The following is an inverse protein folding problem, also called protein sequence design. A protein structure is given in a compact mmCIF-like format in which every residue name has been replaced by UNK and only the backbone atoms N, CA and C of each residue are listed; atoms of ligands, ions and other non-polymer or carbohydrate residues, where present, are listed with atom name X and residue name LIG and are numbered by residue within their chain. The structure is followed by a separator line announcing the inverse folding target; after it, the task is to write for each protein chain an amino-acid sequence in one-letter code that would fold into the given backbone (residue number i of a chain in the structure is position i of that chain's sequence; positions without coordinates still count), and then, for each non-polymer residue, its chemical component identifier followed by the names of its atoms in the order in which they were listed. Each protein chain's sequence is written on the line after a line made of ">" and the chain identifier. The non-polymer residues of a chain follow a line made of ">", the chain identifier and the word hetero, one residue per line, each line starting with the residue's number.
data_IF_859786381855
#
_entry.id   IF_859786381855
#
_cell.length_a   1.000
_cell.length_b   1.000
_cell.length_c   1.000
_cell.angle_alpha   90.00
_cell.angle_beta   90.00
_cell.angle_gamma   90.00
#
_symmetry.space_group_name_H-M   'P 1'
#
loop_
_entity.id
_entity.type
_entity.pdbx_description
1 polymer ?
#
# COMPACT_ATOMS: atom_id res chain seq x y z
N UNK A 1 -6.44 70.27 21.84
CA UNK A 1 -5.31 69.28 22.55
C UNK A 1 -4.15 69.04 21.76
N UNK A 2 -3.17 70.26 21.43
CA UNK A 2 -2.00 69.54 20.26
C UNK A 2 -1.14 68.60 21.29
N UNK A 3 -0.90 67.40 20.71
CA UNK A 3 0.10 66.03 21.41
C UNK A 3 1.42 66.41 21.26
N UNK A 4 2.10 66.70 22.00
CA UNK A 4 3.40 67.21 22.36
C UNK A 4 4.68 66.09 21.88
N UNK A 5 5.48 66.24 20.88
CA UNK A 5 6.65 65.75 20.14
C UNK A 5 6.86 64.69 20.75
N UNK A 6 7.20 64.81 22.45
CA UNK A 6 7.77 63.63 23.01
C UNK A 6 6.98 62.86 23.27
N UNK A 7 5.69 62.42 23.14
CA UNK A 7 4.56 61.33 23.01
C UNK A 7 4.87 60.61 21.82
N UNK A 8 5.30 60.78 20.83
CA UNK A 8 5.62 59.90 19.67
C UNK A 8 7.12 58.81 19.15
N UNK A 9 7.62 59.35 19.63
CA UNK A 9 9.04 58.21 20.31
C UNK A 9 8.78 57.10 21.30
N UNK A 10 7.80 56.73 22.59
CA UNK A 10 7.75 56.09 23.50
C UNK A 10 6.97 54.77 22.35
N UNK A 11 7.34 54.06 22.59
CA UNK A 11 7.20 52.27 21.65
C UNK A 11 5.68 52.10 22.64
N UNK A 12 4.63 52.62 22.31
CA UNK A 12 2.91 51.78 22.45
C UNK A 12 3.20 50.73 21.88
N UNK A 13 3.38 49.84 22.27
CA UNK A 13 3.20 48.33 21.48
C UNK A 13 1.64 48.72 21.09
N UNK A 14 1.06 48.20 19.95
CA UNK A 14 -0.49 48.58 19.52
C UNK A 14 -0.57 46.97 19.13
N UNK A 15 0.14 46.12 19.64
CA UNK A 15 -0.82 44.93 19.15
C UNK A 15 -2.11 44.68 20.52
N UNK A 16 -2.67 43.55 20.23
CA UNK A 16 -3.96 43.50 21.41
C UNK A 16 -3.74 42.88 22.53
N UNK A 17 -2.53 42.53 23.02
CA UNK A 17 -1.70 42.30 24.94
C UNK A 17 -1.23 43.36 25.01
N UNK A 18 -0.99 44.94 24.68
CA UNK A 18 -0.63 46.06 25.02
C UNK A 18 -0.82 46.56 26.64
N UNK A 19 -2.20 46.39 27.13
CA UNK A 19 -2.61 46.49 28.02
C UNK A 19 -2.61 45.60 28.94
N UNK A 20 -2.00 44.18 28.88
CA UNK A 20 -1.43 43.62 30.36
C UNK A 20 -0.29 44.09 30.66
N UNK A 21 0.53 45.08 30.86
CA UNK A 21 1.53 45.66 31.10
C UNK A 21 1.24 46.41 32.68
N UNK A 22 1.70 45.72 33.57
CA UNK A 22 1.54 46.25 34.82
C UNK A 22 2.15 47.46 35.56
N UNK A 23 2.87 48.06 34.32
CA UNK A 23 4.15 49.26 34.78
C UNK A 23 3.53 50.65 34.66
N UNK A 24 2.19 50.45 33.82
CA UNK A 24 1.64 52.02 33.62
C UNK A 24 0.75 52.64 34.41
N UNK A 25 0.88 52.65 35.53
CA UNK A 25 0.03 53.56 36.07
C UNK A 25 0.50 54.38 37.68
N UNK A 26 0.85 55.19 37.58
CA UNK A 26 1.25 55.97 38.06
C UNK A 26 1.44 57.63 37.68
N UNK A 27 -0.11 57.98 37.81
CA UNK A 27 -0.28 59.26 37.63
C UNK A 27 -1.63 59.08 37.59
N UNK A 28 -2.73 58.87 38.67
CA UNK A 28 -3.87 58.90 39.00
C UNK A 28 -4.37 59.60 40.26
N UNK A 29 -5.10 60.01 40.57
CA UNK A 29 -5.33 61.31 41.66
C UNK A 29 -5.90 59.82 42.61
N UNK A 30 -6.02 60.43 44.14
CA UNK A 30 -6.46 59.60 45.02
C UNK A 30 -8.09 59.33 45.48
N UNK A 31 -8.78 58.61 44.32
CA UNK A 31 -10.43 58.78 44.67
C UNK A 31 -11.08 57.68 44.62
N UNK A 32 -10.74 56.62 43.61
CA UNK A 32 -11.36 55.65 43.43
C UNK A 32 -10.16 54.02 42.97
N UNK A 33 -10.64 53.19 43.76
CA UNK A 33 -9.69 52.21 43.90
C UNK A 33 -10.80 51.85 42.35
N UNK A 34 -9.55 51.06 41.42
CA UNK A 34 -10.10 50.27 39.83
C UNK A 34 -10.12 49.19 40.63
N UNK A 35 -11.12 48.57 39.96
CA UNK A 35 -12.07 47.01 40.34
C UNK A 35 -10.99 46.53 39.71
N UNK A 36 -10.32 45.13 40.76
CA UNK A 36 -9.26 44.45 40.68
C UNK A 36 -9.46 43.79 39.30
N UNK A 37 -8.71 43.55 38.29
CA UNK A 37 -8.83 43.15 36.93
C UNK A 37 -7.75 42.17 37.66
N UNK A 38 -8.35 40.77 37.65
CA UNK A 38 -7.98 39.66 38.01
C UNK A 38 -6.74 39.38 37.04
N UNK A 39 -5.75 39.85 37.75
CA UNK A 39 -4.22 39.33 36.98
C UNK A 39 -4.70 38.02 37.29
N UNK A 40 -4.54 36.69 36.54
CA UNK A 40 -4.63 35.49 36.71
C UNK A 40 -2.88 34.96 37.01
N UNK A 41 -3.02 35.33 38.43
CA UNK A 41 -1.64 35.12 38.88
C UNK A 41 -1.41 33.31 38.80
N UNK A 42 -0.44 33.27 37.97
CA UNK A 42 -0.35 31.53 37.54
C UNK A 42 0.30 31.04 38.82
N UNK A 43 -0.21 30.24 40.11
CA UNK A 43 0.55 29.49 40.95
C UNK A 43 0.73 28.50 40.32
N UNK A 44 2.46 28.46 40.48
CA UNK A 44 2.94 27.47 39.64
C UNK A 44 3.50 26.40 40.97
N UNK A 45 2.76 26.13 42.07
CA UNK A 45 3.19 25.65 43.32
C UNK A 45 5.12 25.77 43.73
N UNK A 46 5.06 24.73 44.65
CA UNK A 46 6.42 24.33 45.51
C UNK A 46 7.23 23.95 44.73
N UNK A 47 8.81 24.38 43.61
CA UNK A 47 9.50 23.59 42.96
C UNK A 47 10.11 22.33 43.42
N UNK A 48 9.70 20.50 43.05
CA UNK A 48 10.61 20.06 43.51
C UNK A 48 12.35 20.45 43.82
N UNK A 49 13.48 20.06 44.88
CA UNK A 49 14.58 20.23 44.69
C UNK A 49 14.57 18.98 43.66
N UNK A 50 15.86 19.48 43.02
CA UNK A 50 16.74 18.75 41.81
C UNK A 50 15.97 18.60 40.73
N UNK A 51 14.88 18.75 40.22
CA UNK A 51 14.85 19.13 39.21
C UNK A 51 15.31 19.38 37.82
N UNK A 52 15.55 18.77 36.70
CA UNK A 52 16.17 18.62 35.66
C UNK A 52 15.53 19.77 34.50
N UNK A 53 16.50 20.57 33.44
CA UNK A 53 15.99 21.62 33.03
C UNK A 53 14.89 21.15 32.24
N UNK A 54 14.50 20.42 31.79
CA UNK A 54 13.68 19.42 30.84
C UNK A 54 12.17 19.38 31.68
N UNK A 55 12.66 18.80 32.70
CA UNK A 55 11.12 18.15 33.66
C UNK A 55 10.86 19.83 34.21
N UNK A 56 11.29 20.71 34.64
CA UNK A 56 11.31 22.18 34.80
C UNK A 56 9.87 22.71 33.62
N UNK A 57 10.68 22.80 32.24
CA UNK A 57 9.92 23.06 31.48
C UNK A 57 8.23 22.15 31.51
N UNK A 58 8.38 20.96 31.45
CA UNK A 58 7.41 20.10 31.51
C UNK A 58 6.07 20.50 32.39
N UNK A 59 6.48 21.03 33.95
CA UNK A 59 5.79 21.32 34.86
C UNK A 59 5.36 22.57 34.69
N UNK A 60 6.41 23.56 34.40
CA UNK A 60 5.50 25.28 34.40
C UNK A 60 4.72 25.15 33.06
N UNK A 61 5.15 23.99 31.76
CA UNK A 61 4.22 24.35 30.77
C UNK A 61 2.61 23.54 31.09
N UNK A 62 2.54 22.28 32.00
CA UNK A 62 1.45 21.93 32.95
C UNK A 62 0.77 22.77 33.92
N UNK A 63 1.59 23.14 34.27
CA UNK A 63 0.91 23.96 35.43
C UNK A 63 0.49 25.36 34.61
N UNK A 64 0.90 26.03 33.42
CA UNK A 64 0.51 27.12 32.63
C UNK A 64 -1.02 26.85 32.06
N UNK A 65 -0.74 25.13 31.56
CA UNK A 65 -2.31 24.56 30.99
C UNK A 65 -3.27 24.43 31.84
N UNK A 66 -3.08 24.16 33.48
CA UNK A 66 -3.76 23.71 34.11
C UNK A 66 -4.62 25.07 34.94
N UNK A 67 -3.84 26.08 35.27
CA UNK A 67 -3.95 27.85 35.12
C UNK A 67 -4.91 28.23 33.84
N UNK A 68 -4.94 27.39 32.52
CA UNK A 68 -5.95 27.82 31.91
C UNK A 68 -7.21 27.40 31.83
N UNK A 69 -7.51 25.57 32.09
CA UNK A 69 -8.12 25.15 32.41
C UNK A 69 -8.97 25.43 33.81
N UNK A 70 -8.42 25.98 34.76
CA UNK A 70 -9.20 26.69 36.09
C UNK A 70 -10.08 27.88 36.17
N UNK A 71 -9.82 28.62 34.66
CA UNK A 71 -10.77 29.15 34.24
C UNK A 71 -11.87 29.23 32.88
N UNK A 72 -11.64 28.20 32.33
CA UNK A 72 -13.03 27.67 31.50
C UNK A 72 -14.02 27.47 32.33
N UNK A 73 -14.93 27.82 31.24
CA UNK A 73 -16.65 27.45 31.23
C UNK A 73 -16.53 26.03 31.60
N UNK A 74 -17.93 25.59 32.10
CA UNK A 74 -18.23 24.62 32.56
C UNK A 74 -18.55 23.97 30.87
N UNK A 75 -19.32 25.05 29.77
CA UNK A 75 -19.47 24.79 28.63
C UNK A 75 -18.22 24.90 28.01
N UNK A 76 -17.32 25.65 27.98
CA UNK A 76 -16.53 25.04 27.03
C UNK A 76 -15.22 23.74 27.40
N UNK A 77 -15.66 23.50 28.47
CA UNK A 77 -15.17 22.35 28.93
C UNK A 77 -15.68 21.18 27.73
N UNK A 78 -16.73 21.12 27.98
CA UNK A 78 -17.88 20.26 27.11
C UNK A 78 -17.75 20.25 25.68
N UNK A 79 -17.59 21.39 24.77
CA UNK A 79 -17.19 21.65 23.43
C UNK A 79 -15.88 21.44 23.36
N UNK A 80 -14.79 21.33 23.82
CA UNK A 80 -13.48 20.55 23.98
C UNK A 80 -14.10 19.69 23.88
N UNK A 81 -14.09 18.26 24.94
CA UNK A 81 -14.02 17.09 25.20
C UNK A 81 -15.08 16.75 23.63
N UNK A 82 -16.30 16.88 22.91
CA UNK A 82 -17.37 17.40 22.25
C UNK A 82 -16.11 17.32 20.75
N UNK A 83 -15.44 18.21 20.74
CA UNK A 83 -13.90 18.48 19.68
C UNK A 83 -13.53 17.03 19.16
N UNK A 84 -13.07 16.26 19.99
CA UNK A 84 -11.99 15.56 20.94
C UNK A 84 -12.82 13.88 19.83
N UNK A 85 -14.19 13.95 20.50
CA UNK A 85 -14.98 12.82 20.46
C UNK A 85 -15.70 12.72 18.81
N UNK A 86 -15.86 13.71 18.37
CA UNK A 86 -16.19 14.01 17.27
C UNK A 86 -14.99 13.88 16.11
N UNK A 87 -14.20 14.33 16.17
CA UNK A 87 -12.73 13.91 15.46
C UNK A 87 -12.41 12.37 15.57
N UNK A 88 -12.76 11.66 16.73
CA UNK A 88 -12.80 10.12 17.10
C UNK A 88 -13.70 9.37 16.19
N UNK A 89 -14.83 10.17 16.14
CA UNK A 89 -15.84 9.18 15.53
C UNK A 89 -15.72 9.42 14.05
N UNK A 90 -15.47 10.39 13.73
CA UNK A 90 -15.26 10.60 12.49
C UNK A 90 -13.87 9.78 11.95
N UNK A 91 -13.03 9.58 12.73
CA UNK A 91 -11.91 8.58 12.02
C UNK A 91 -12.22 7.08 11.81
N UNK A 92 -12.86 6.73 13.18
CA UNK A 92 -13.27 5.73 13.05
C UNK A 92 -14.44 5.52 12.00
N UNK A 93 -15.29 6.12 11.51
CA UNK A 93 -16.27 5.68 10.27
C UNK A 93 -15.27 6.00 9.28
N UNK A 94 -14.47 6.81 9.31
CA UNK A 94 -13.83 6.91 7.99
C UNK A 94 -13.13 5.13 7.86
N UNK A 95 -12.05 4.63 8.79
CA UNK A 95 -11.45 3.89 8.63
C UNK A 95 -12.60 2.37 8.41
N UNK A 96 -13.73 2.33 8.78
CA UNK A 96 -14.66 1.43 8.89
C UNK A 96 -15.30 1.62 7.75
N UNK A 97 -15.70 2.87 6.98
CA UNK A 97 -15.87 2.62 5.65
C UNK A 97 -14.89 2.00 4.25
N UNK A 98 -13.35 2.36 4.61
CA UNK A 98 -12.41 1.89 4.12
C UNK A 98 -12.68 0.29 4.45
N UNK A 99 -12.56 0.25 5.29
CA UNK A 99 -12.58 -1.26 5.71
C UNK A 99 -13.35 -2.60 4.80
N UNK A 100 -14.67 -1.58 4.68
CA UNK A 100 -15.95 -2.33 4.80
C UNK A 100 -15.74 -1.99 2.58
N UNK A 101 -15.05 -1.17 2.06
CA UNK A 101 -15.31 -0.80 0.84
C UNK A 101 -14.17 -1.90 -0.10
N UNK A 102 -12.77 -2.51 0.84
CA UNK A 102 -12.10 -3.55 1.06
C UNK A 102 -12.40 -4.77 1.26
N UNK A 103 -13.27 -5.27 2.03
CA UNK A 103 -13.95 -6.40 2.10
C UNK A 103 -14.93 -6.73 0.98
N UNK A 104 -15.83 -5.75 0.69
CA UNK A 104 -16.61 -5.56 -0.55
C UNK A 104 -16.05 -5.88 -1.94
N UNK A 105 -14.67 -5.49 -2.27
CA UNK A 105 -14.17 -5.47 -3.34
C UNK A 105 -13.50 -7.06 -3.45
N UNK A 106 -13.03 -7.77 -2.32
CA UNK A 106 -12.68 -9.27 -2.15
C UNK A 106 -13.87 -9.74 -2.35
N UNK A 107 -15.17 -9.83 -1.92
CA UNK A 107 -16.12 -10.27 -1.86
C UNK A 107 -16.45 -10.53 -3.96
N UNK A 108 -16.71 -9.22 -4.33
CA UNK A 108 -17.05 -8.94 -5.46
C UNK A 108 -15.78 -9.48 -6.55
N UNK A 109 -14.50 -9.58 -6.11
CA UNK A 109 -13.47 -10.41 -6.95
C UNK A 109 -13.51 -11.66 -6.95
N UNK A 110 -13.99 -12.61 -5.62
CA UNK A 110 -14.22 -13.58 -5.66
C UNK A 110 -15.23 -14.38 -6.45
N UNK A 111 -16.31 -13.58 -6.76
CA UNK A 111 -17.68 -13.73 -7.10
C UNK A 111 -17.31 -13.60 -8.93
N UNK A 112 -17.10 -12.80 -9.12
CA UNK A 112 -16.28 -12.50 -10.67
C UNK A 112 -15.55 -13.82 -11.17
N UNK A 113 -14.17 -14.26 -10.13
CA UNK A 113 -13.58 -15.42 -10.31
C UNK A 113 -14.41 -16.37 -10.47
N UNK A 114 -15.40 -16.83 -9.58
CA UNK A 114 -15.80 -18.08 -9.62
C UNK A 114 -16.76 -18.16 -10.87
N UNK A 115 -17.80 -17.06 -11.09
CA UNK A 115 -18.48 -17.22 -12.51
C UNK A 115 -17.30 -17.74 -13.42
N UNK A 116 -16.39 -16.73 -13.73
CA UNK A 116 -15.25 -16.96 -15.11
C UNK A 116 -14.95 -18.61 -15.12
N UNK A 117 -14.64 -18.71 -13.75
CA UNK A 117 -14.23 -20.50 -13.82
C UNK A 117 -15.37 -21.19 -13.84
N UNK A 118 -16.58 -21.41 -13.83
CA UNK A 118 -17.68 -21.63 -13.80
C UNK A 118 -17.43 -22.00 -15.32
N UNK A 119 -17.81 -20.62 -16.02
CA UNK A 119 -18.43 -20.68 -17.15
C UNK A 119 -17.40 -21.04 -17.93
N UNK A 120 -15.77 -21.28 -17.90
CA UNK A 120 -14.92 -21.89 -18.59
C UNK A 120 -15.06 -23.51 -18.70
N UNK A 121 -15.65 -23.66 -17.60
CA UNK A 121 -15.49 -25.49 -17.55
C UNK A 121 -17.07 -25.35 -18.23
N UNK A 122 -18.09 -24.75 -17.86
CA UNK A 122 -19.16 -25.38 -18.95
C UNK A 122 -18.88 -25.00 -20.50
N UNK A 123 -18.11 -24.29 -20.86
CA UNK A 123 -17.91 -23.80 -21.89
C UNK A 123 -17.20 -24.95 -22.49
N UNK A 124 -15.89 -25.39 -22.01
CA UNK A 124 -14.91 -26.71 -21.97
C UNK A 124 -15.87 -28.06 -22.66
N UNK A 125 -16.76 -28.25 -21.25
CA UNK A 125 -17.50 -29.17 -22.10
C UNK A 125 -18.28 -28.95 -22.84
N UNK A 126 -19.04 -27.92 -23.40
CA UNK A 126 -19.93 -27.63 -24.49
C UNK A 126 -19.21 -28.10 -25.61
N UNK A 127 -17.42 -27.19 -25.94
CA UNK A 127 -17.03 -27.24 -26.89
C UNK A 127 -16.59 -28.88 -27.25
N UNK A 128 -16.17 -29.75 -26.16
CA UNK A 128 -15.99 -31.25 -26.13
C UNK A 128 -17.61 -32.13 -26.76
N UNK A 129 -18.32 -31.61 -26.37
CA UNK A 129 -19.82 -32.51 -27.04
C UNK A 129 -19.32 -31.87 -28.12
N UNK A 130 -19.50 -30.66 -28.92
CA UNK A 130 -18.98 -30.38 -30.46
C UNK A 130 -18.23 -30.82 -31.23
N UNK A 131 -17.33 -30.80 -30.67
CA UNK A 131 -15.95 -31.71 -31.40
C UNK A 131 -16.30 -33.08 -31.31
N UNK A 132 -16.67 -33.88 -30.36
CA UNK A 132 -17.10 -35.15 -30.78
C UNK A 132 -18.13 -35.29 -31.60
N UNK A 133 -19.15 -34.29 -31.65
CA UNK A 133 -20.31 -34.40 -32.81
C UNK A 133 -19.99 -34.32 -34.09
N UNK A 134 -18.85 -33.33 -34.62
CA UNK A 134 -18.25 -33.14 -35.61
C UNK A 134 -17.11 -34.30 -36.42
N UNK A 135 -16.51 -34.98 -35.18
CA UNK A 135 -15.65 -35.77 -35.55
C UNK A 135 -16.65 -37.13 -35.78
N UNK A 136 -18.13 -37.66 -35.02
CA UNK A 136 -19.08 -38.33 -35.63
C UNK A 136 -18.90 -38.18 -36.94
N UNK A 137 -19.61 -36.67 -37.36
CA UNK A 137 -20.10 -36.93 -38.91
C UNK A 137 -18.98 -36.41 -39.43
N UNK A 138 -17.38 -36.55 -39.18
CA UNK A 138 -16.96 -36.55 -40.39
C UNK A 138 -16.05 -38.02 -40.48
N UNK A 139 -16.35 -39.00 -39.32
CA UNK A 139 -16.06 -40.58 -39.52
C UNK A 139 -17.21 -41.21 -40.37
N UNK A 140 -18.63 -40.38 -40.55
CA UNK A 140 -19.67 -41.19 -41.50
C UNK A 140 -19.53 -40.53 -42.83
N UNK A 141 -18.65 -39.54 -43.08
CA UNK A 141 -18.48 -38.91 -43.98
C UNK A 141 -17.55 -39.50 -45.15
N UNK A 142 -16.58 -40.37 -44.53
CA UNK A 142 -15.19 -40.55 -44.84
C UNK A 142 -15.63 -42.02 -45.17
N UNK A 143 -16.68 -42.25 -43.83
CA UNK A 143 -17.05 -43.79 -44.06
C UNK A 143 -18.24 -44.17 -45.65
N UNK A 144 -18.79 -43.24 -45.68
CA UNK A 144 -19.65 -42.90 -46.85
C UNK A 144 -19.07 -42.30 -48.12
N UNK A 145 -17.91 -42.01 -48.09
CA UNK A 145 -16.82 -41.64 -49.27
C UNK A 145 -16.24 -42.91 -49.90
N UNK A 146 -15.31 -43.76 -48.85
CA UNK A 146 -15.05 -44.87 -48.76
C UNK A 146 -16.15 -46.21 -49.64
N UNK A 147 -17.16 -46.21 -49.40
CA UNK A 147 -18.37 -47.11 -50.13
C UNK A 147 -18.59 -46.05 -51.01
N UNK A 148 -18.43 -44.89 -51.62
CA UNK A 148 -18.53 -44.49 -52.74
C UNK A 148 -19.90 -43.91 -53.22
N UNK A 149 -20.62 -43.62 -51.64
CA UNK A 149 -22.41 -43.27 -52.00
C UNK A 149 -22.40 -41.68 -50.85
N UNK A 150 -21.24 -41.23 -51.00
CA UNK A 150 -21.08 -39.80 -50.19
C UNK A 150 -22.20 -38.51 -51.20
N UNK A 151 -22.48 -37.86 -49.90
CA UNK A 151 -23.12 -36.68 -50.18
C UNK A 151 -22.48 -35.93 -50.78
N UNK A 152 -23.17 -34.65 -51.66
CA UNK A 152 -21.99 -33.72 -51.75
C UNK A 152 -21.87 -32.94 -50.27
N UNK A 153 -22.73 -32.57 -49.55
CA UNK A 153 -22.33 -32.06 -48.34
C UNK A 153 -21.22 -32.61 -47.08
N UNK A 154 -21.00 -34.23 -47.82
CA UNK A 154 -20.56 -34.82 -46.88
C UNK A 154 -18.87 -34.85 -47.74
N UNK A 155 -18.93 -34.68 -48.87
CA UNK A 155 -17.68 -34.29 -49.54
C UNK A 155 -17.01 -33.48 -49.18
N UNK A 156 -17.49 -31.99 -49.40
CA UNK A 156 -17.57 -30.39 -48.71
C UNK A 156 -16.79 -31.06 -47.81
N UNK A 157 -17.72 -31.17 -46.73
CA UNK A 157 -17.12 -30.88 -45.29
C UNK A 157 -15.84 -31.95 -45.26
N UNK A 158 -15.70 -32.82 -45.68
CA UNK A 158 -13.61 -33.56 -45.42
C UNK A 158 -13.20 -32.67 -46.32
N UNK A 159 -13.32 -31.70 -47.49
CA UNK A 159 -12.32 -31.09 -48.44
C UNK A 159 -12.19 -29.83 -47.17
N UNK A 160 -13.43 -29.31 -46.25
CA UNK A 160 -12.96 -28.39 -45.74
C UNK A 160 -12.44 -28.35 -44.44
N UNK A 161 -12.29 -29.83 -44.14
CA UNK A 161 -11.45 -30.19 -42.80
C UNK A 161 -10.23 -30.34 -43.52
N UNK A 162 -9.62 -31.18 -44.20
CA UNK A 162 -8.59 -31.17 -45.23
C UNK A 162 -7.92 -29.61 -45.36
N UNK A 163 -8.46 -28.40 -45.96
CA UNK A 163 -7.99 -27.32 -46.13
C UNK A 163 -7.77 -26.91 -44.35
N UNK A 164 -8.34 -26.92 -43.49
CA UNK A 164 -8.54 -26.89 -42.02
C UNK A 164 -6.82 -27.09 -41.52
N UNK A 165 -6.84 -28.11 -41.86
CA UNK A 165 -5.26 -29.40 -41.09
C UNK A 165 -4.28 -28.12 -41.81
N UNK A 166 -4.48 -28.24 -43.12
CA UNK A 166 -3.42 -27.48 -43.96
C UNK A 166 -3.00 -25.86 -43.50
N UNK A 167 -4.14 -25.88 -43.31
CA UNK A 167 -4.17 -24.32 -42.78
C UNK A 167 -3.26 -24.18 -41.39
N UNK A 168 -3.80 -25.17 -40.79
CA UNK A 168 -3.04 -25.54 -38.61
C UNK A 168 -1.85 -25.77 -39.12
N UNK A 169 -1.38 -26.50 -40.09
CA UNK A 169 0.03 -27.07 -40.13
C UNK A 169 1.27 -25.86 -40.95
N UNK A 170 0.20 -25.00 -41.97
CA UNK A 170 0.96 -23.45 -42.51
C UNK A 170 1.11 -22.55 -40.97
N UNK A 171 0.01 -22.80 -40.36
CA UNK A 171 0.44 -21.82 -38.89
C UNK A 171 1.26 -22.50 -37.65
N UNK A 172 1.10 -23.67 -38.11
CA UNK A 172 2.10 -23.91 -36.59
C UNK A 172 3.78 -23.84 -36.77
N UNK A 173 3.88 -23.92 -38.52
CA UNK A 173 4.99 -23.59 -39.21
C UNK A 173 5.42 -22.14 -39.05
N UNK A 174 4.46 -21.06 -39.09
CA UNK A 174 4.70 -19.55 -39.06
C UNK A 174 5.13 -19.21 -37.54
N UNK A 175 6.29 -18.34 -37.61
CA UNK A 175 6.56 -18.06 -35.85
C UNK A 175 5.59 -17.05 -35.30
N UNK A 176 5.45 -17.46 -34.00
CA UNK A 176 4.66 -17.09 -33.17
C UNK A 176 4.65 -15.41 -33.24
N UNK A 177 3.20 -14.96 -32.74
CA UNK A 177 2.92 -13.09 -33.37
C UNK A 177 4.04 -12.47 -32.37
N UNK A 178 4.76 -12.69 -31.25
CA UNK A 178 5.37 -12.67 -30.06
C UNK A 178 6.77 -12.70 -30.69
N UNK A 179 7.14 -13.31 -31.69
CA UNK A 179 8.40 -13.82 -31.76
C UNK A 179 8.58 -12.87 -33.43
N UNK A 180 7.71 -12.42 -33.64
CA UNK A 180 7.43 -11.57 -34.95
C UNK A 180 7.67 -10.31 -34.50
N UNK A 181 6.95 -9.74 -34.23
CA UNK A 181 7.13 -8.46 -33.15
C UNK A 181 8.47 -8.20 -32.53
N UNK A 182 9.09 -8.90 -31.86
CA UNK A 182 10.39 -9.14 -31.07
C UNK A 182 11.45 -8.88 -32.18
N UNK A 183 11.50 -9.78 -33.29
CA UNK A 183 12.21 -9.86 -34.68
C UNK A 183 12.09 -8.56 -34.81
N UNK A 184 10.51 -8.09 -35.48
CA UNK A 184 10.93 -6.62 -35.96
C UNK A 184 11.62 -5.29 -34.95
N UNK A 185 11.82 -5.76 -33.69
CA UNK A 185 12.06 -4.70 -32.87
C UNK A 185 13.41 -4.76 -32.80
N UNK A 186 14.01 -6.02 -32.86
CA UNK A 186 15.30 -6.27 -32.35
C UNK A 186 15.73 -6.46 -33.99
N UNK A 187 15.25 -6.43 -35.48
CA UNK A 187 16.32 -6.83 -36.39
C UNK A 187 16.50 -5.04 -36.48
N UNK A 188 16.49 -4.10 -35.77
CA UNK A 188 17.17 -2.94 -36.07
C UNK A 188 18.79 -3.02 -35.45
N UNK A 189 18.99 -3.44 -34.48
CA UNK A 189 20.18 -3.68 -33.68
C UNK A 189 21.00 -4.64 -34.29
N UNK A 190 20.28 -5.86 -35.16
CA UNK A 190 21.45 -6.94 -35.83
C UNK A 190 21.87 -6.51 -36.88
N UNK A 191 21.04 -5.75 -37.86
CA UNK A 191 21.40 -4.92 -39.01
C UNK A 191 22.59 -3.90 -38.73
N UNK A 192 22.60 -3.19 -37.24
CA UNK A 192 24.08 -2.48 -37.03
C UNK A 192 25.04 -3.07 -36.55
N UNK A 193 24.75 -4.56 -36.06
CA UNK A 193 26.06 -5.11 -35.25
C UNK A 193 26.57 -6.06 -36.82
N UNK A 194 25.94 -6.29 -37.79
CA UNK A 194 26.80 -6.93 -38.58
C UNK A 194 27.41 -5.86 -40.06
N UNK A 195 26.96 -4.55 -39.39
CA UNK A 195 27.94 -3.25 -40.15
C UNK A 195 28.95 -2.78 -39.50
N UNK A 196 28.83 -3.21 -37.64
CA UNK A 196 29.83 -2.83 -37.19
C UNK A 196 30.54 -3.79 -36.41
N UNK A 197 31.60 -4.46 -36.85
CA UNK A 197 32.57 -5.14 -36.44
C UNK A 197 32.80 -6.27 -35.80
N UNK A 198 33.13 -7.30 -36.40
CA UNK A 198 34.03 -8.77 -35.94
C UNK A 198 34.50 -8.24 -33.85
N UNK A 199 33.78 -8.29 -32.95
CA UNK A 199 33.87 -7.46 -31.56
C UNK A 199 33.29 -8.78 -30.97
N UNK A 200 32.11 -9.51 -30.95
CA UNK A 200 30.94 -9.88 -30.35
C UNK A 200 31.78 -11.64 -30.37
N UNK A 201 32.41 -12.23 -31.11
CA UNK A 201 32.82 -13.66 -31.37
C UNK A 201 33.23 -14.37 -29.75
N UNK A 202 33.01 -13.52 -28.74
CA UNK A 202 33.44 -14.74 -27.42
C UNK A 202 32.35 -14.87 -26.99
N UNK A 203 31.08 -14.33 -26.92
CA UNK A 203 29.71 -14.71 -26.29
C UNK A 203 28.40 -15.77 -26.96
N UNK A 204 28.85 -16.26 -28.30
CA UNK A 204 28.05 -16.76 -28.86
C UNK A 204 28.54 -18.45 -28.90
N UNK A 205 29.56 -18.87 -28.05
CA UNK A 205 29.63 -20.37 -28.14
C UNK A 205 29.25 -21.06 -27.13
N UNK A 206 28.11 -20.53 -26.35
CA UNK A 206 27.64 -21.31 -24.85
C UNK A 206 25.85 -21.63 -24.78
N UNK A 207 25.47 -21.54 -25.86
CA UNK A 207 24.27 -21.60 -25.85
C UNK A 207 23.45 -22.02 -27.12
N UNK A 208 24.37 -23.19 -28.12
CA UNK A 208 24.07 -24.33 -28.89
C UNK A 208 23.55 -25.65 -28.73
N UNK A 209 23.54 -25.58 -27.65
CA UNK A 209 23.40 -27.33 -27.13
C UNK A 209 22.65 -27.58 -25.67
N UNK A 210 21.20 -27.89 -25.72
CA UNK A 210 20.62 -28.91 -24.25
C UNK A 210 19.54 -28.95 -24.52
N UNK A 211 18.59 -28.90 -25.18
CA UNK A 211 17.18 -28.76 -25.23
C UNK A 211 17.08 -30.47 -24.87
N UNK A 212 16.92 -30.63 -23.54
CA UNK A 212 16.00 -31.86 -22.40
C UNK A 212 16.45 -31.92 -21.07
N UNK A 213 17.54 -30.97 -20.71
CA UNK A 213 17.93 -31.17 -18.93
C UNK A 213 17.59 -29.51 -18.31
N UNK A 214 17.07 -28.93 -18.92
CA UNK A 214 16.95 -27.36 -18.34
C UNK A 214 16.21 -27.21 -17.39
N UNK A 215 15.03 -28.19 -17.11
CA UNK A 215 13.72 -28.24 -16.61
C UNK A 215 13.97 -28.33 -14.97
N UNK A 216 14.91 -28.82 -14.28
CA UNK A 216 15.37 -29.22 -13.30
C UNK A 216 16.48 -28.51 -12.38
N UNK A 217 16.85 -28.12 -13.89
CA UNK A 217 18.31 -26.58 -13.72
C UNK A 217 17.91 -25.56 -13.09
N UNK A 218 16.71 -24.97 -14.05
CA UNK A 218 15.66 -23.68 -13.47
C UNK A 218 15.40 -23.49 -12.16
N UNK A 219 14.66 -24.62 -11.68
CA UNK A 219 14.28 -24.68 -10.81
C UNK A 219 14.88 -24.86 -9.42
N UNK A 220 16.33 -25.17 -9.66
CA UNK A 220 17.24 -25.00 -8.68
C UNK A 220 17.90 -23.54 -8.48
N UNK A 221 18.29 -22.97 -9.74
CA UNK A 221 18.56 -21.95 -9.78
C UNK A 221 17.74 -20.70 -9.15
N UNK A 222 16.34 -21.26 -9.40
CA UNK A 222 15.15 -20.57 -8.86
C UNK A 222 15.55 -19.94 -7.38
N UNK A 223 15.13 -22.07 -7.42
CA UNK A 223 15.52 -22.18 -5.31
C UNK A 223 17.33 -21.36 -4.72
N UNK A 224 18.16 -21.51 -5.12
CA UNK A 224 19.11 -21.12 -4.76
C UNK A 224 19.29 -19.46 -5.02
N UNK A 225 18.37 -18.65 -6.24
CA UNK A 225 18.03 -17.48 -5.71
C UNK A 225 17.37 -16.76 -4.69
N UNK A 226 16.06 -17.72 -4.58
CA UNK A 226 15.25 -17.17 -3.35
C UNK A 226 15.95 -17.47 -2.12
N UNK A 227 17.12 -18.93 -1.82
CA UNK A 227 17.76 -19.06 -1.13
C UNK A 227 18.66 -17.73 -0.55
N UNK A 228 19.97 -17.22 -1.50
CA UNK A 228 20.77 -16.01 -1.14
C UNK A 228 19.55 -14.76 -0.69
N UNK A 229 18.38 -14.64 -1.63
CA UNK A 229 17.61 -13.50 -1.12
C UNK A 229 17.12 -13.77 0.49
N UNK A 230 16.78 -14.52 0.72
CA UNK A 230 16.37 -15.48 2.37
C UNK A 230 17.60 -15.12 3.10
N UNK A 231 18.81 -15.32 3.12
CA UNK A 231 19.73 -15.36 3.42
C UNK A 231 20.04 -13.53 3.41
N UNK A 232 20.21 -13.00 2.60
CA UNK A 232 20.48 -11.12 2.50
C UNK A 232 19.07 -10.72 3.58
N UNK A 233 18.17 -10.95 3.31
CA UNK A 233 17.15 -10.40 4.59
C UNK A 233 17.40 -11.14 5.78
N UNK A 234 17.97 -11.94 6.16
CA UNK A 234 18.05 -12.53 7.59
C UNK A 234 19.88 -11.34 7.92
N UNK A 235 20.28 -10.94 6.84
CA UNK A 235 21.63 -10.31 7.34
C UNK A 235 21.14 -8.91 7.34
N UNK A 236 20.05 -8.40 6.63
CA UNK A 236 19.18 -7.12 6.74
C UNK A 236 18.73 -6.77 8.21
N UNK A 237 18.20 -8.00 8.57
CA UNK A 237 17.44 -8.37 10.52
C UNK A 237 18.74 -8.27 11.26
N UNK A 238 19.65 -9.03 10.90
CA UNK A 238 20.83 -8.98 12.05
C UNK A 238 21.42 -7.63 11.97
N UNK A 239 21.79 -7.12 10.71
CA UNK A 239 22.00 -5.37 10.85
C UNK A 239 21.06 -4.23 11.66
N UNK A 240 20.00 -5.03 11.62
CA UNK A 240 18.85 -3.98 11.83
C UNK A 240 18.45 -4.03 13.28
N UNK A 241 19.22 -4.33 14.30
CA UNK A 241 19.59 -4.48 15.49
C UNK A 241 20.20 -3.73 15.87
N UNK A 242 20.39 -1.66 15.68
CA UNK A 242 21.18 -0.93 16.32
C UNK A 242 20.78 -1.02 17.85
N UNK A 243 21.83 -1.20 19.02
CA UNK A 243 21.40 -1.13 20.36
C UNK A 243 20.67 0.20 20.34
N UNK A 244 19.58 0.39 20.39
CA UNK A 244 18.71 1.96 20.68
C UNK A 244 18.89 2.26 21.92
N UNK A 245 18.60 3.77 21.89
CA UNK A 245 18.46 4.19 22.77
C UNK A 245 17.56 3.85 24.37
N UNK A 246 17.62 4.69 25.39
CA UNK A 246 16.62 3.74 26.80
C UNK A 246 15.25 4.18 25.94
N UNK A 247 14.86 4.94 25.12
CA UNK A 247 13.38 4.98 24.79
C UNK A 247 12.72 4.02 23.45
N UNK A 248 14.29 3.40 22.77
CA UNK A 248 13.50 2.04 22.57
C UNK A 248 13.94 0.74 22.79
N UNK A 249 14.30 0.87 23.99
CA UNK A 249 13.92 -0.41 25.14
C UNK A 249 13.00 -0.46 25.75
N UNK A 250 12.22 0.69 26.20
CA UNK A 250 11.01 1.19 26.55
C UNK A 250 10.01 0.72 25.64
N UNK A 251 10.12 1.23 24.29
CA UNK A 251 8.81 0.55 23.26
C UNK A 251 9.05 -1.00 22.67
N UNK A 252 10.37 -1.92 23.18
CA UNK A 252 10.73 -2.87 22.92
C UNK A 252 9.85 -3.79 24.37
N UNK A 253 9.79 -3.27 25.23
CA UNK A 253 9.00 -3.54 26.77
C UNK A 253 7.85 -3.74 25.98
N UNK A 254 7.29 -2.44 25.32
CA UNK A 254 5.76 -2.57 25.28
C UNK A 254 5.00 -3.22 24.19
N UNK A 255 6.29 -3.52 23.11
CA UNK A 255 5.79 -4.42 21.87
C UNK A 255 5.95 -5.91 22.82
N UNK A 256 7.06 -6.19 23.77
CA UNK A 256 6.83 -7.71 24.51
C UNK A 256 5.83 -7.92 25.32
N UNK A 257 5.15 -6.86 26.08
CA UNK A 257 3.74 -6.99 26.67
C UNK A 257 2.46 -7.11 26.12
N UNK A 258 2.84 -6.06 24.96
CA UNK A 258 1.49 -6.52 24.14
C UNK A 258 1.18 -7.97 22.92
N UNK A 259 2.41 -8.77 22.85
CA UNK A 259 2.83 -9.87 22.54
C UNK A 259 2.34 -11.10 23.19
N UNK A 260 2.73 -10.36 24.67
CA UNK A 260 2.32 -11.46 25.90
C UNK A 260 0.63 -11.46 26.00
N UNK A 261 0.01 -11.28 25.24
CA UNK A 261 -1.48 -10.93 25.46
C UNK A 261 -2.30 -12.44 24.27
N UNK A 262 -1.54 -12.98 24.00
CA UNK A 262 -1.95 -13.92 23.58
C UNK A 262 -2.34 -15.08 24.63
N UNK A 263 -3.33 -14.58 25.49
CA UNK A 263 -4.43 -16.33 25.48
C UNK A 263 -5.53 -16.01 26.02
N UNK A 264 -6.69 -15.36 24.88
CA UNK A 264 -7.98 -14.79 25.37
C UNK A 264 -8.39 -16.27 24.52
N UNK A 265 -7.99 -16.89 23.57
CA UNK A 265 -8.71 -17.53 22.50
C UNK A 265 -8.57 -18.91 22.69
N UNK A 266 -7.49 -19.54 23.81
CA UNK A 266 -7.20 -20.70 24.11
C UNK A 266 -8.66 -21.79 24.59
N UNK A 267 -9.89 -21.53 25.06
CA UNK A 267 -10.17 -21.79 25.21
C UNK A 267 -11.38 -22.95 24.04
N UNK A 268 -11.30 -22.51 22.99
CA UNK A 268 -12.03 -23.11 22.29
C UNK A 268 -11.20 -24.19 21.31
N UNK A 269 -9.98 -24.67 21.89
CA UNK A 269 -9.32 -25.72 21.24
C UNK A 269 -9.35 -27.18 22.35
N UNK A 270 -10.43 -27.11 22.94
CA UNK A 270 -10.54 -28.40 23.92
C UNK A 270 -11.78 -28.85 23.88
N UNK A 271 -11.83 -29.92 22.75
CA UNK A 271 -12.64 -30.75 22.82
C UNK A 271 -12.08 -31.91 21.51
#
# INVERSE_FOLDING_TARGET
>A
MARSPSDATRFTATGPYASSSTSFNTTAPPSVPPPPKAGTTINFGSAPPNETPQQKIARLRAASQAAKRGTETAFDTTVRVGRIWADRVHRVTATSLIGLTVVSACVAAAGITDMLLHNRRRRNEWLAEKQAESARDLAMAIEAQKAGRASEDQTLLINRERAAMEAAEAKRNQPGILKRTTGWLFSGAEKEEQKGGRLGAGAGALSANSGQRHDRSVLQAVQETVDSHRRQAERIEEVARPLGGPLDQQAQLTIDSLSSSKTWMSWTSRR
#
